data_IF_534194363649
#
_entry.id   IF_534194363649
#
_cell.length_a   1.000
_cell.length_b   1.000
_cell.length_c   1.000
_cell.angle_alpha   90.00
_cell.angle_beta   90.00
_cell.angle_gamma   90.00
#
_symmetry.space_group_name_H-M   'P 1'
#
loop_
_entity.id
_entity.type
_entity.pdbx_description
1 polymer ?
#
# COMPACT_ATOMS: atom_id res chain seq x y z
N UNK A 1 -13.63 -67.24 -12.01
CA UNK A 1 -12.77 -66.57 -11.78
C UNK A 1 -13.46 -65.41 -10.67
N UNK A 2 -11.73 -65.70 -9.95
CA UNK A 2 -12.60 -64.42 -9.15
C UNK A 2 -11.32 -63.30 -8.74
N UNK A 3 -11.10 -62.68 -8.01
CA UNK A 3 -10.97 -61.18 -8.30
C UNK A 3 -9.67 -61.35 -7.31
N UNK A 4 -8.68 -60.43 -7.23
CA UNK A 4 -7.49 -60.33 -6.76
C UNK A 4 -7.82 -60.11 -5.54
N UNK A 5 -8.48 -58.63 -5.14
CA UNK A 5 -8.71 -58.17 -4.01
C UNK A 5 -9.50 -59.12 -3.09
N UNK A 6 -10.04 -60.23 -3.33
CA UNK A 6 -10.92 -61.26 -2.69
C UNK A 6 -9.71 -62.11 -1.59
N UNK A 7 -8.95 -62.52 -2.62
CA UNK A 7 -7.89 -63.38 -2.25
C UNK A 7 -6.94 -63.09 -1.37
N UNK A 8 -6.97 -61.73 -1.21
CA UNK A 8 -6.14 -61.16 -0.35
C UNK A 8 -6.75 -60.89 1.06
N UNK A 9 -7.91 -60.35 0.88
CA UNK A 9 -8.78 -60.49 2.20
C UNK A 9 -10.23 -61.37 2.96
N UNK A 10 -10.33 -62.25 2.33
CA UNK A 10 -11.32 -63.15 2.87
C UNK A 10 -11.17 -64.79 2.62
N UNK A 11 -10.70 -65.08 1.41
CA UNK A 11 -11.41 -66.63 0.71
C UNK A 11 -10.24 -67.34 0.74
N UNK A 12 -9.14 -67.44 1.92
CA UNK A 12 -7.78 -67.81 1.42
C UNK A 12 -8.10 -69.24 2.30
N UNK A 13 -8.78 -69.41 3.18
CA UNK A 13 -9.48 -70.17 3.72
C UNK A 13 -9.82 -71.90 2.49
N UNK A 14 -10.98 -70.87 1.90
CA UNK A 14 -11.64 -71.57 0.84
C UNK A 14 -10.77 -71.99 -0.47
N UNK A 15 -9.66 -71.06 -0.58
CA UNK A 15 -8.95 -71.63 -1.40
C UNK A 15 -7.45 -72.39 -1.45
N UNK A 16 -7.21 -72.97 -0.58
CA UNK A 16 -6.33 -73.56 0.44
C UNK A 16 -6.80 -75.21 0.12
N UNK A 17 -8.15 -74.85 0.90
CA UNK A 17 -8.84 -76.34 0.51
C UNK A 17 -9.30 -77.35 -0.58
N UNK A 18 -9.49 -75.75 -1.68
CA UNK A 18 -9.64 -76.23 -3.58
C UNK A 18 -8.34 -77.25 -3.41
N UNK A 19 -7.49 -76.44 -3.42
CA UNK A 19 -5.88 -76.90 -3.75
C UNK A 19 -4.87 -77.89 -3.29
N UNK A 20 -5.65 -78.15 -1.45
CA UNK A 20 -5.39 -79.67 -0.97
C UNK A 20 -6.11 -80.56 -1.56
N UNK A 21 -7.05 -80.73 -1.91
CA UNK A 21 -7.88 -81.70 -2.57
C UNK A 21 -7.59 -82.08 -3.66
N UNK A 22 -7.01 -80.96 -4.43
CA UNK A 22 -6.88 -81.39 -6.01
C UNK A 22 -5.30 -81.54 -6.14
N UNK A 23 -4.82 -81.62 -5.15
CA UNK A 23 -3.28 -82.14 -4.90
C UNK A 23 -2.99 -83.59 -4.15
N UNK A 24 -3.90 -83.46 -3.34
CA UNK A 24 -4.55 -85.20 -3.29
C UNK A 24 -4.71 -86.35 -3.46
N UNK A 25 -5.64 -85.89 -4.46
CA UNK A 25 -6.75 -86.49 -5.63
C UNK A 25 -4.78 -87.18 -6.41
N UNK A 26 -4.49 -86.36 -6.66
CA UNK A 26 -3.04 -86.73 -7.80
C UNK A 26 -1.88 -87.46 -7.28
N UNK A 27 -2.20 -87.08 -5.67
CA UNK A 27 -0.37 -87.70 -5.13
C UNK A 27 -1.32 -88.85 -4.43
N UNK A 28 -2.59 -89.60 -4.30
CA UNK A 28 -2.99 -90.39 -4.41
C UNK A 28 -2.45 -91.97 -5.31
N UNK A 29 -2.64 -91.16 -6.53
CA UNK A 29 -2.06 -91.79 -7.74
C UNK A 29 -0.37 -92.54 -7.41
N UNK A 30 0.11 -91.89 -6.38
CA UNK A 30 1.85 -92.30 -6.39
C UNK A 30 1.76 -92.57 -5.10
N UNK A 31 0.91 -92.92 -4.27
CA UNK A 31 1.35 -93.09 -3.02
C UNK A 31 1.28 -92.23 -1.98
N UNK A 32 1.50 -91.37 -1.93
CA UNK A 32 1.45 -89.98 -1.46
C UNK A 32 0.80 -89.32 -0.59
N UNK A 33 0.50 -89.28 0.81
CA UNK A 33 -0.16 -88.37 1.48
C UNK A 33 0.21 -86.99 1.96
N UNK A 34 -0.28 -85.93 1.41
CA UNK A 34 0.14 -84.57 1.66
C UNK A 34 -1.24 -83.83 2.60
N UNK A 35 -0.41 -83.78 3.71
CA UNK A 35 -0.99 -83.14 4.97
C UNK A 35 -1.09 -82.05 5.39
N UNK A 36 -0.64 -80.91 5.01
CA UNK A 36 -0.86 -79.31 4.64
C UNK A 36 -0.04 -78.31 3.48
N UNK A 37 -1.01 -77.72 2.81
CA UNK A 37 -0.48 -76.91 1.52
C UNK A 37 -0.76 -75.30 2.44
N UNK A 38 0.50 -74.87 1.96
CA UNK A 38 0.27 -73.15 2.46
C UNK A 38 1.45 -72.46 1.16
N UNK A 39 0.50 -70.91 0.64
CA UNK A 39 1.55 -70.63 -0.03
C UNK A 39 2.07 -69.51 0.49
N UNK A 40 3.51 -69.79 0.07
CA UNK A 40 4.93 -69.07 1.01
C UNK A 40 4.97 -67.57 0.44
N UNK A 41 4.29 -67.28 -1.28
CA UNK A 41 4.47 -65.42 -1.48
C UNK A 41 3.79 -65.69 -2.60
N UNK A 42 2.59 -64.41 -3.05
CA UNK A 42 2.18 -63.90 -4.31
C UNK A 42 2.99 -63.06 -4.66
N UNK A 43 2.95 -62.90 -5.89
CA UNK A 43 3.76 -62.04 -6.44
C UNK A 43 2.69 -61.11 -7.41
N UNK A 44 2.63 -59.99 -7.24
CA UNK A 44 2.34 -58.99 -7.90
C UNK A 44 3.17 -59.04 -9.14
N UNK A 45 2.51 -59.21 -10.59
CA UNK A 45 3.42 -58.53 -11.63
C UNK A 45 3.55 -56.84 -11.63
N UNK A 46 5.38 -56.40 -11.71
CA UNK A 46 5.75 -55.07 -11.33
C UNK A 46 5.08 -54.31 -12.43
N UNK A 47 4.48 -54.70 -13.06
CA UNK A 47 3.59 -53.85 -14.17
C UNK A 47 2.17 -52.95 -13.47
N UNK A 48 1.73 -53.26 -12.58
CA UNK A 48 0.16 -53.35 -12.24
C UNK A 48 1.08 -52.05 -11.18
N UNK A 49 1.79 -51.48 -10.77
CA UNK A 49 2.32 -51.00 -9.18
C UNK A 49 2.96 -50.26 -9.72
N UNK A 50 3.26 -49.83 -11.10
CA UNK A 50 3.88 -48.59 -11.81
C UNK A 50 2.93 -47.57 -11.91
N UNK A 51 1.88 -48.13 -12.34
CA UNK A 51 0.40 -47.23 -12.94
C UNK A 51 -0.33 -46.63 -11.54
N UNK A 52 -0.25 -47.10 -10.54
CA UNK A 52 -0.76 -46.77 -9.22
C UNK A 52 -0.12 -45.81 -8.79
N UNK A 53 1.26 -46.18 -8.69
CA UNK A 53 2.44 -45.18 -8.11
C UNK A 53 2.54 -43.51 -8.67
N UNK A 54 2.24 -43.73 -10.43
CA UNK A 54 2.45 -42.47 -11.07
C UNK A 54 1.05 -41.97 -10.66
N UNK A 55 -0.09 -41.97 -10.62
CA UNK A 55 -1.33 -41.75 -10.44
C UNK A 55 -1.19 -41.02 -8.36
N UNK A 56 -0.74 -41.81 -7.71
CA UNK A 56 -0.48 -41.25 -6.48
C UNK A 56 0.58 -40.06 -6.49
N UNK A 57 1.26 -40.00 -7.34
CA UNK A 57 2.35 -38.93 -7.52
C UNK A 57 1.68 -37.76 -7.88
N UNK A 58 1.04 -37.94 -9.51
CA UNK A 58 0.39 -37.00 -9.82
C UNK A 58 -0.97 -36.28 -8.75
N UNK A 59 -1.66 -37.40 -8.22
CA UNK A 59 -2.58 -36.91 -7.06
C UNK A 59 -1.73 -36.03 -6.26
N UNK A 60 -0.91 -36.05 -5.65
CA UNK A 60 0.05 -35.42 -4.46
C UNK A 60 0.31 -34.31 -5.36
N UNK A 61 0.99 -34.34 -6.41
CA UNK A 61 1.19 -32.88 -6.99
C UNK A 61 0.02 -31.95 -7.00
N UNK A 62 -1.10 -32.66 -7.11
CA UNK A 62 -2.14 -31.62 -8.30
C UNK A 62 -2.84 -31.20 -6.33
N UNK A 63 -2.77 -32.55 -5.40
CA UNK A 63 -2.94 -31.57 -4.11
C UNK A 63 -1.79 -30.43 -3.42
N UNK A 64 -0.48 -30.60 -3.64
CA UNK A 64 0.18 -29.58 -3.29
C UNK A 64 0.07 -28.07 -4.19
N UNK A 65 -0.21 -28.25 -5.44
CA UNK A 65 -0.34 -27.19 -6.27
C UNK A 65 -1.09 -26.57 -6.02
N UNK A 66 -2.30 -27.12 -5.43
CA UNK A 66 -4.17 -26.40 -4.53
C UNK A 66 -3.75 -26.08 -3.83
N UNK A 67 -2.94 -26.24 -2.86
CA UNK A 67 -2.91 -25.99 -1.27
C UNK A 67 -1.79 -24.75 -1.38
N UNK A 68 -0.91 -24.86 -2.45
CA UNK A 68 0.05 -23.73 -2.45
C UNK A 68 -0.57 -22.36 -3.58
N UNK A 69 -1.86 -22.84 -4.36
CA UNK A 69 -2.19 -21.25 -4.92
C UNK A 69 -3.41 -21.28 -4.26
N UNK A 70 -4.24 -22.23 -3.22
CA UNK A 70 -4.93 -21.11 -2.32
C UNK A 70 -4.30 -20.23 -1.33
N UNK A 71 -3.12 -20.93 -0.45
CA UNK A 71 -1.74 -19.83 0.18
C UNK A 71 -1.69 -18.74 -0.37
N UNK A 72 -1.17 -18.73 -1.73
CA UNK A 72 -0.75 -17.89 -2.39
C UNK A 72 -2.19 -16.58 -2.55
N UNK A 73 -2.95 -17.16 -2.67
CA UNK A 73 -4.34 -16.43 -2.81
C UNK A 73 -5.14 -15.50 -1.43
N UNK A 74 -4.49 -16.36 -0.67
CA UNK A 74 -5.46 -15.94 0.86
C UNK A 74 -3.64 -14.72 1.53
N UNK A 75 -2.73 -15.42 0.99
CA UNK A 75 -1.75 -14.28 1.48
C UNK A 75 -1.51 -12.79 0.77
N UNK A 76 -2.44 -13.09 -0.72
CA UNK A 76 -2.85 -11.64 -1.45
C UNK A 76 -3.79 -11.33 -0.51
N UNK A 77 -4.51 -11.65 -0.51
CA UNK A 77 -5.83 -10.49 0.12
C UNK A 77 -5.73 -10.59 1.73
N UNK A 78 -4.62 -11.11 2.70
CA UNK A 78 -4.65 -10.37 3.60
C UNK A 78 -3.62 -9.40 3.82
N UNK A 79 -3.08 -9.45 2.50
CA UNK A 79 -1.94 -8.15 2.05
C UNK A 79 -2.67 -7.07 1.77
N UNK A 80 -3.76 -7.05 0.63
CA UNK A 80 -4.45 -6.19 0.05
C UNK A 80 -5.25 -5.44 1.29
N UNK A 81 -6.15 -6.24 2.25
CA UNK A 81 -6.99 -5.89 2.62
C UNK A 81 -6.14 -4.99 4.24
N UNK A 82 -4.80 -5.60 4.74
CA UNK A 82 -4.09 -4.93 5.40
C UNK A 82 -3.53 -3.62 4.79
N UNK A 83 -2.94 -3.64 3.60
CA UNK A 83 -2.54 -2.58 2.86
C UNK A 83 -3.65 -1.01 3.20
N UNK A 84 -4.96 -2.05 2.85
CA UNK A 84 -6.10 -0.73 3.15
C UNK A 84 -6.60 0.21 3.78
N UNK A 85 -6.69 -0.93 5.01
CA UNK A 85 -6.39 -0.42 6.36
C UNK A 85 -5.65 -0.06 7.05
N UNK A 86 -3.86 0.00 6.34
CA UNK A 86 -3.40 1.22 6.87
C UNK A 86 -3.44 2.88 6.20
N UNK A 87 -4.26 2.87 5.11
CA UNK A 87 -3.98 3.64 4.74
C UNK A 87 -5.48 4.73 4.71
N UNK A 88 -6.20 3.88 5.76
CA UNK A 88 -7.65 4.16 5.92
C UNK A 88 -7.13 4.56 7.59
N UNK A 89 -6.50 4.10 8.68
CA UNK A 89 -5.94 4.29 9.08
C UNK A 89 -4.97 5.86 9.38
N UNK A 90 -4.55 5.99 8.52
CA UNK A 90 -3.45 6.84 8.25
C UNK A 90 -4.13 7.92 8.15
N UNK A 91 -5.10 8.07 7.06
CA UNK A 91 -6.24 9.16 6.46
C UNK A 91 -7.04 9.59 7.49
N UNK A 92 -7.20 8.56 8.55
CA UNK A 92 -8.33 8.50 10.15
C UNK A 92 -7.69 10.07 10.79
N UNK A 93 -6.01 9.27 11.35
CA UNK A 93 -5.14 9.90 12.22
C UNK A 93 -4.83 11.66 11.61
N UNK A 94 -4.73 11.53 10.05
CA UNK A 94 -4.25 12.81 9.09
C UNK A 94 -5.13 13.82 9.78
N UNK A 95 -6.30 13.73 9.00
CA UNK A 95 -7.56 13.50 9.41
C UNK A 95 -7.98 14.17 10.77
N UNK A 96 -8.00 13.50 11.95
CA UNK A 96 -8.03 13.89 13.26
C UNK A 96 -7.39 15.17 13.53
N UNK A 97 -5.61 15.15 13.30
CA UNK A 97 -4.91 15.79 13.47
C UNK A 97 -5.07 17.27 13.37
N UNK A 98 -5.78 17.23 11.85
CA UNK A 98 -5.82 18.76 11.09
C UNK A 98 -7.14 18.87 11.85
N UNK A 99 -7.74 18.43 12.35
CA UNK A 99 -9.58 19.15 12.93
C UNK A 99 -8.67 19.81 14.49
N UNK A 100 -7.92 18.92 15.35
CA UNK A 100 -7.25 19.21 16.70
C UNK A 100 -6.58 20.49 16.62
N UNK A 101 -5.59 20.47 15.13
CA UNK A 101 -4.97 21.87 15.24
C UNK A 101 -6.08 22.74 14.37
N UNK A 102 -7.25 22.64 13.62
CA UNK A 102 -8.00 23.77 13.31
C UNK A 102 -8.67 23.98 14.70
N UNK A 103 -9.53 23.53 15.13
CA UNK A 103 -9.98 24.09 16.81
C UNK A 103 -8.80 24.50 17.61
N UNK A 104 -7.65 24.42 17.56
CA UNK A 104 -6.46 25.09 18.35
C UNK A 104 -6.06 26.18 17.79
N UNK A 105 -5.75 26.77 16.25
CA UNK A 105 -5.94 27.64 15.74
C UNK A 105 -6.92 28.62 15.65
N UNK A 106 -8.31 28.07 15.65
CA UNK A 106 -9.34 28.58 15.55
C UNK A 106 -9.52 29.36 17.16
N UNK A 107 -9.20 28.71 18.75
CA UNK A 107 -9.26 29.13 19.92
C UNK A 107 -8.62 30.25 19.84
N UNK A 108 -7.14 29.91 19.17
CA UNK A 108 -5.95 31.03 19.53
C UNK A 108 -6.47 31.87 19.17
N UNK A 109 -7.09 32.13 17.69
CA UNK A 109 -7.17 33.93 17.17
C UNK A 109 -8.37 34.29 17.94
N UNK A 110 -9.48 33.49 18.16
CA UNK A 110 -10.74 33.93 19.05
C UNK A 110 -9.89 34.58 20.45
N UNK A 111 -9.11 34.00 21.19
CA UNK A 111 -8.25 34.80 22.42
C UNK A 111 -7.65 35.87 21.75
N UNK A 112 -6.56 36.03 20.59
CA UNK A 112 -6.34 37.08 20.39
C UNK A 112 -6.97 38.32 19.74
N UNK A 113 -8.16 38.04 19.21
CA UNK A 113 -9.19 39.16 18.58
C UNK A 113 -9.81 39.53 20.03
N UNK A 114 -10.19 38.71 21.30
CA UNK A 114 -10.58 39.39 22.52
C UNK A 114 -9.79 40.49 22.65
N UNK A 115 -8.44 39.90 23.14
CA UNK A 115 -7.13 40.71 23.64
C UNK A 115 -7.35 41.81 22.54
N UNK A 116 -7.33 41.78 21.52
CA UNK A 116 -7.01 43.34 20.43
C UNK A 116 -8.10 43.96 20.59
N UNK A 117 -9.68 43.69 21.09
CA UNK A 117 -10.09 44.21 21.56
C UNK A 117 -10.46 44.90 22.72
N UNK A 118 -9.70 44.36 23.83
CA UNK A 118 -9.58 45.05 25.04
C UNK A 118 -8.47 46.25 25.00
N UNK A 119 -7.21 46.07 24.35
CA UNK A 119 -6.49 47.21 24.44
C UNK A 119 -5.45 46.64 22.78
N UNK A 120 -5.31 47.52 21.51
CA UNK A 120 -4.89 47.09 20.58
C UNK A 120 -3.18 47.77 20.38
N UNK A 121 -3.51 48.67 21.06
CA UNK A 121 -1.80 49.53 21.19
C UNK A 121 -0.97 48.18 21.95
N UNK A 122 -1.14 47.68 23.46
CA UNK A 122 -0.61 46.83 24.38
C UNK A 122 -0.78 45.43 23.72
N UNK A 123 -1.82 44.69 22.84
CA UNK A 123 -1.28 43.56 21.98
C UNK A 123 -0.16 43.50 20.81
N UNK A 124 -0.51 44.98 19.83
CA UNK A 124 0.66 44.92 19.05
C UNK A 124 2.33 44.99 19.51
N UNK A 125 2.56 46.44 20.94
CA UNK A 125 3.66 45.58 21.68
C UNK A 125 4.14 44.39 21.69
N UNK A 126 2.98 43.59 22.70
CA UNK A 126 3.25 42.01 23.43
C UNK A 126 3.78 40.92 22.41
N UNK A 127 2.78 41.53 21.31
CA UNK A 127 3.11 40.01 20.17
C UNK A 127 4.91 40.46 19.28
N UNK A 128 5.18 41.78 19.12
CA UNK A 128 6.34 42.07 18.61
C UNK A 128 7.72 41.64 19.57
N UNK A 129 7.19 41.72 20.79
CA UNK A 129 8.04 41.25 21.78
C UNK A 129 8.48 39.92 22.04
N UNK A 130 7.33 39.01 21.64
CA UNK A 130 7.41 37.47 21.59
C UNK A 130 7.99 36.95 20.41
N UNK A 131 7.73 37.93 19.07
CA UNK A 131 8.72 37.67 18.08
C UNK A 131 9.79 38.11 18.37
N UNK A 132 10.90 38.89 19.13
CA UNK A 132 11.82 38.89 19.41
C UNK A 132 12.53 37.69 19.83
N UNK A 133 11.32 37.44 20.92
CA UNK A 133 12.12 36.55 22.17
C UNK A 133 12.30 34.61 21.24
N UNK A 134 11.35 34.62 19.86
CA UNK A 134 11.10 33.30 19.32
C UNK A 134 12.20 33.67 18.39
N UNK A 135 13.00 34.98 17.82
CA UNK A 135 13.46 34.88 16.74
C UNK A 135 14.75 34.89 17.46
N UNK A 136 15.36 35.41 18.63
CA UNK A 136 16.57 35.23 18.83
C UNK A 136 16.73 34.10 20.24
N UNK A 137 16.18 33.05 20.06
CA UNK A 137 15.87 32.15 20.93
C UNK A 137 17.30 31.08 20.29
N UNK A 138 17.69 31.33 18.94
CA UNK A 138 18.67 30.31 18.58
C UNK A 138 19.55 30.94 17.65
N UNK A 139 20.80 30.45 18.51
CA UNK A 139 22.47 31.41 18.05
C UNK A 139 22.90 31.44 16.79
N UNK A 140 22.50 30.69 16.27
CA UNK A 140 22.70 30.30 14.64
C UNK A 140 22.13 31.60 13.41
N UNK A 141 20.94 31.66 13.61
CA UNK A 141 20.41 32.57 12.73
C UNK A 141 20.95 33.98 12.33
N UNK A 142 21.59 34.22 11.04
CA UNK A 142 22.23 35.41 10.50
C UNK A 142 20.86 35.99 9.60
N UNK A 143 20.36 37.34 10.49
CA UNK A 143 19.31 37.79 10.00
C UNK A 143 19.27 39.18 9.46
N UNK A 144 19.34 39.33 7.92
CA UNK A 144 19.40 39.85 7.18
C UNK A 144 17.71 41.12 7.45
N UNK A 145 17.74 42.23 7.84
CA UNK A 145 16.45 42.86 7.77
C UNK A 145 16.92 44.37 7.73
N UNK A 146 16.29 45.01 6.82
CA UNK A 146 16.38 46.29 6.41
C UNK A 146 16.12 47.00 8.08
N UNK A 147 17.07 48.51 8.64
CA UNK A 147 17.04 48.96 9.85
C UNK A 147 15.54 49.90 10.03
N UNK A 148 14.51 49.85 8.72
CA UNK A 148 13.51 50.67 9.12
C UNK A 148 12.33 49.82 8.44
N UNK A 149 12.42 48.60 9.00
CA UNK A 149 11.22 47.22 8.87
C UNK A 149 10.61 47.56 9.95
N UNK A 150 9.12 47.80 10.30
CA UNK A 150 8.02 47.33 10.64
C UNK A 150 8.32 46.64 12.18
N UNK A 151 9.03 46.14 11.76
CA UNK A 151 9.74 44.94 12.61
C UNK A 151 10.30 45.42 13.96
N UNK A 152 11.56 46.47 13.89
CA UNK A 152 11.74 47.50 14.90
C UNK A 152 11.17 48.57 15.76
N UNK A 153 9.71 48.96 15.39
CA UNK A 153 8.95 50.00 15.49
C UNK A 153 9.01 50.13 16.73
N UNK A 154 8.68 49.14 17.62
CA UNK A 154 8.37 48.90 18.91
C UNK A 154 10.05 49.00 19.85
N UNK A 155 11.04 48.54 19.32
CA UNK A 155 12.67 48.29 19.79
C UNK A 155 12.96 50.12 19.92
N UNK A 156 12.63 50.83 18.90
CA UNK A 156 13.07 52.37 18.47
C UNK A 156 12.14 53.31 19.13
N UNK A 157 10.95 53.12 19.78
CA UNK A 157 10.03 53.95 20.15
C UNK A 157 9.12 53.10 20.99
N UNK A 158 9.32 53.32 22.32
CA UNK A 158 8.24 52.86 23.37
C UNK A 158 6.63 52.90 22.69
N UNK A 159 6.08 54.07 22.06
CA UNK A 159 4.85 54.30 21.37
C UNK A 159 4.54 53.52 20.17
N UNK A 160 5.32 53.02 19.41
CA UNK A 160 5.07 52.36 18.26
C UNK A 160 5.03 53.57 17.24
N UNK A 161 5.29 54.94 17.25
CA UNK A 161 5.12 55.81 16.03
C UNK A 161 6.92 55.39 14.79
N UNK A 162 5.93 55.29 13.92
CA UNK A 162 6.48 55.13 12.47
C UNK A 162 7.38 56.23 12.51
N UNK A 163 9.13 56.38 12.44
CA UNK A 163 9.87 57.74 11.98
C UNK A 163 9.49 57.97 10.53
N UNK A 164 9.13 59.07 10.67
CA UNK A 164 8.83 59.92 9.39
C UNK A 164 9.96 59.92 8.58
N UNK A 165 10.18 58.97 7.58
CA UNK A 165 11.24 59.30 6.48
C UNK A 165 11.06 60.28 5.41
N UNK A 166 11.94 61.18 5.51
CA UNK A 166 12.06 62.06 4.77
C UNK A 166 12.34 61.78 3.40
N UNK A 167 12.16 61.67 2.66
CA UNK A 167 12.20 61.49 1.42
C UNK A 167 13.78 62.39 0.55
N UNK A 168 14.85 61.43 0.71
CA UNK A 168 16.13 62.15 0.33
C UNK A 168 16.07 62.04 -0.94
N UNK A 169 16.25 63.23 -1.77
CA UNK A 169 16.60 63.20 -3.37
C UNK A 169 17.03 62.28 -4.17
N UNK A 170 16.33 61.74 -5.13
CA UNK A 170 17.07 61.03 -5.91
C UNK A 170 17.81 61.91 -7.19
N UNK A 171 19.02 61.69 -6.94
CA UNK A 171 19.92 62.42 -7.72
C UNK A 171 19.93 61.85 -9.13
N UNK A 172 19.48 62.47 -10.26
CA UNK A 172 19.34 62.04 -11.32
C UNK A 172 20.99 62.03 -12.06
N UNK A 173 20.73 60.62 -12.62
CA UNK A 173 22.19 60.68 -13.80
C UNK A 173 21.80 59.32 -14.56
N UNK A 174 21.07 59.87 -15.80
CA UNK A 174 20.63 58.96 -16.89
C UNK A 174 21.62 58.62 -17.39
N UNK A 175 21.23 57.19 -17.31
CA UNK A 175 21.27 55.99 -18.71
C UNK A 175 20.50 55.60 -19.48
N UNK A 176 19.88 55.95 -20.80
CA UNK A 176 18.91 55.32 -21.21
C UNK A 176 19.27 54.04 -22.11
N UNK A 177 18.64 53.08 -22.40
CA UNK A 177 18.29 51.91 -23.00
C UNK A 177 17.89 52.22 -24.45
N UNK A 178 18.05 51.76 -25.65
CA UNK A 178 17.50 51.66 -27.03
C UNK A 178 16.11 51.62 -26.95
N UNK A 179 15.54 52.54 -27.77
CA UNK A 179 14.17 52.46 -28.39
C UNK A 179 14.23 51.25 -29.10
N UNK A 180 13.68 50.34 -28.56
CA UNK A 180 12.75 48.99 -29.60
C UNK A 180 11.50 49.69 -29.89
N UNK A 181 10.99 49.49 -31.33
CA UNK A 181 9.98 50.18 -32.31
C UNK A 181 9.01 49.05 -31.66
N UNK A 182 8.08 49.21 -31.34
CA UNK A 182 6.30 48.75 -31.30
C UNK A 182 5.74 49.06 -32.56
N UNK A 183 5.68 47.81 -33.67
CA UNK A 183 5.12 48.14 -34.93
C UNK A 183 3.57 48.21 -34.01
N UNK A 184 2.58 48.93 -34.21
CA UNK A 184 1.23 48.92 -33.60
C UNK A 184 0.64 48.27 -34.81
N UNK A 185 -0.23 46.98 -34.18
CA UNK A 185 -1.40 46.32 -34.92
C UNK A 185 -2.60 46.86 -34.39
N UNK A 186 -3.52 47.68 -35.22
CA UNK A 186 -4.95 47.66 -34.73
C UNK A 186 -5.61 46.51 -35.30
N UNK A 187 -6.92 46.36 -34.08
CA UNK A 187 -7.73 45.14 -34.40
C UNK A 187 -8.93 45.49 -35.11
N UNK A 188 -8.93 44.99 -36.32
CA UNK A 188 -10.30 44.85 -37.05
C UNK A 188 -11.26 43.77 -36.45
N UNK A 189 -12.30 43.53 -36.56
CA UNK A 189 -13.44 42.75 -36.40
C UNK A 189 -14.09 42.44 -37.21
N UNK A 190 -14.33 41.10 -37.47
CA UNK A 190 -15.13 40.36 -38.58
C UNK A 190 -14.86 38.91 -38.26
N UNK A 191 -16.54 38.60 -37.98
CA UNK A 191 -17.67 37.49 -38.40
C UNK A 191 -17.58 36.49 -39.56
N UNK A 192 -18.16 35.30 -38.74
CA UNK A 192 -18.62 34.70 -39.05
C UNK A 192 -18.50 32.88 -40.18
N UNK A 193 -19.36 32.19 -39.09
CA UNK A 193 -19.10 30.81 -40.09
C UNK A 193 -18.44 29.13 -39.30
N UNK A 194 -19.10 28.72 -38.90
CA UNK A 194 -19.87 27.72 -39.10
C UNK A 194 -19.20 26.32 -39.56
N UNK A 195 -19.86 25.30 -38.61
CA UNK A 195 -19.49 23.85 -38.92
C UNK A 195 -17.98 23.13 -39.06
N UNK A 196 -17.93 21.87 -38.51
CA UNK A 196 -19.17 20.79 -38.38
C UNK A 196 -17.90 19.50 -37.12
N UNK A 197 -18.76 19.13 -36.22
CA UNK A 197 -18.53 17.46 -35.58
C UNK A 197 -18.28 16.62 -36.76
N UNK A 198 -17.32 15.45 -36.92
CA UNK A 198 -16.77 14.61 -36.63
C UNK A 198 -15.75 14.17 -35.52
N UNK A 199 -16.24 12.69 -34.90
CA UNK A 199 -16.49 11.72 -35.34
C UNK A 199 -16.04 10.16 -35.43
N UNK A 200 -14.58 10.29 -35.26
CA UNK A 200 -14.33 9.00 -35.79
C UNK A 200 -14.25 7.94 -34.31
N UNK A 201 -14.81 6.73 -34.47
CA UNK A 201 -14.78 5.69 -34.48
C UNK A 201 -13.90 4.57 -35.22
N UNK A 202 -13.56 3.86 -33.98
CA UNK A 202 -12.54 3.00 -35.07
C UNK A 202 -12.56 1.67 -33.21
#
# INVERSE_FOLDING_TARGET
>A
KRTIKEVVSGDRAEIMDIITEAASKRAAEFGIEIVDVRIKKIELPTEVSTSVYRRMEAEREQDAKQLRSQGEAEAVRIRAAADRESVELVALAERDADQIRGEGDGGAADIYAQAYNQNSEFYALYRSLNAYKKTFNDRRDILLIQPDSDFFRYFKSLTGSVPKSDPSPISQRGETPPKERVETVSPQPLAGGEKEVSGDLD
#
